data_IF_534162870745
#
_entry.id   IF_534162870745
#
_cell.length_a   1.000
_cell.length_b   1.000
_cell.length_c   1.000
_cell.angle_alpha   90.00
_cell.angle_beta   90.00
_cell.angle_gamma   90.00
#
_symmetry.space_group_name_H-M   'P 1'
#
loop_
_entity.id
_entity.type
_entity.pdbx_description
1 polymer ?
#
# COMPACT_ATOMS: atom_id res chain seq x y z
N UNK A 1 -5.46 -5.63 2.29
CA UNK A 1 -5.94 -7.38 3.14
C UNK A 1 -6.28 -7.62 0.98
N UNK A 2 -6.97 -7.06 0.56
CA UNK A 2 -7.87 -7.20 -0.54
C UNK A 2 -7.14 -6.87 -1.58
N UNK A 3 -5.77 -5.79 -1.98
CA UNK A 3 -4.48 -5.59 -2.51
C UNK A 3 -3.72 -6.33 -2.43
N UNK A 4 -3.18 -6.66 -0.98
CA UNK A 4 -2.49 -7.90 -0.69
C UNK A 4 -2.30 -9.42 -1.25
N UNK A 5 -3.62 -9.37 -1.22
CA UNK A 5 -4.25 -10.73 -1.27
C UNK A 5 -3.94 -10.52 -3.19
N UNK A 6 -4.41 -9.71 -3.81
CA UNK A 6 -3.86 -9.55 -5.31
C UNK A 6 -1.89 -10.07 -5.48
N UNK A 7 -1.30 -8.89 -4.93
CA UNK A 7 -0.16 -9.00 -4.75
C UNK A 7 0.59 -10.14 -4.79
N UNK A 8 0.11 -10.89 -3.83
CA UNK A 8 0.30 -12.82 -3.59
C UNK A 8 0.15 -13.17 -5.08
N UNK A 9 -1.41 -13.53 -5.34
CA UNK A 9 -1.81 -14.30 -6.54
C UNK A 9 -0.93 -13.89 -7.57
N UNK A 10 -0.50 -12.49 -7.75
CA UNK A 10 0.12 -12.02 -8.90
C UNK A 10 1.95 -12.36 -8.91
N UNK A 11 2.24 -12.83 -7.65
CA UNK A 11 3.79 -13.07 -7.30
C UNK A 11 3.87 -15.14 -7.68
N UNK A 12 2.82 -15.46 -7.43
CA UNK A 12 2.25 -16.91 -7.31
C UNK A 12 2.16 -17.19 -8.73
N UNK A 13 1.71 -16.55 -9.61
CA UNK A 13 1.26 -16.74 -11.09
C UNK A 13 2.94 -16.64 -11.06
N UNK A 14 3.55 -15.37 -11.34
CA UNK A 14 5.04 -15.58 -11.69
C UNK A 14 5.47 -17.01 -11.32
N UNK A 15 5.71 -17.77 -10.77
CA UNK A 15 6.27 -18.56 -9.66
C UNK A 15 5.64 -19.50 -10.51
N UNK A 16 4.46 -19.87 -11.14
CA UNK A 16 3.88 -20.68 -12.19
C UNK A 16 4.47 -20.99 -13.53
N UNK A 17 5.65 -20.05 -14.01
CA UNK A 17 5.94 -19.75 -15.00
C UNK A 17 5.17 -18.35 -15.99
N UNK A 18 3.49 -17.97 -15.47
CA UNK A 18 3.22 -16.96 -16.28
C UNK A 18 3.02 -15.27 -15.29
N UNK A 19 3.88 -14.31 -16.16
CA UNK A 19 3.61 -13.08 -15.64
C UNK A 19 2.07 -12.24 -16.00
N UNK A 20 1.79 -11.75 -15.02
CA UNK A 20 0.06 -11.25 -15.50
C UNK A 20 0.31 -9.96 -15.83
N UNK A 21 -0.57 -9.80 -17.05
CA UNK A 21 -0.56 -8.06 -17.11
C UNK A 21 -1.38 -7.29 -15.96
N UNK A 22 -0.36 -5.97 -15.86
CA UNK A 22 -0.77 -4.80 -15.20
C UNK A 22 -0.53 -3.55 -16.29
N UNK A 23 -1.70 -2.89 -14.59
CA UNK A 23 -1.33 -1.23 -14.85
C UNK A 23 -0.79 -0.33 -14.50
N UNK A 24 0.57 0.58 -14.29
CA UNK A 24 0.65 0.92 -13.04
C UNK A 24 -0.06 2.75 -12.98
N UNK A 25 -0.66 2.62 -13.61
CA UNK A 25 -2.20 3.91 -13.61
C UNK A 25 -2.58 4.17 -12.19
N UNK A 26 -2.12 3.98 -11.56
CA UNK A 26 -3.32 3.73 -9.90
C UNK A 26 -3.25 5.11 -9.29
N UNK A 27 -4.33 5.78 -8.97
CA UNK A 27 -4.61 6.99 -8.09
C UNK A 27 -5.39 6.69 -7.18
N UNK A 28 -5.59 5.91 -6.59
CA UNK A 28 -6.38 5.20 -5.55
C UNK A 28 -6.04 6.34 -4.34
N UNK A 29 -4.42 6.06 -4.13
CA UNK A 29 -4.35 7.10 -2.94
C UNK A 29 -4.66 8.52 -3.34
N UNK A 30 -4.52 9.35 -4.53
CA UNK A 30 -4.82 10.58 -4.93
C UNK A 30 -6.21 10.80 -4.45
N UNK A 31 -6.96 9.73 -5.36
CA UNK A 31 -8.66 10.08 -5.46
C UNK A 31 -9.05 9.80 -4.14
N UNK A 32 -8.07 8.74 -2.61
CA UNK A 32 -8.72 8.71 -1.98
C UNK A 32 -8.74 9.99 -1.01
N UNK A 33 -10.24 9.82 -0.22
CA UNK A 33 -10.86 10.79 0.91
C UNK A 33 -11.29 10.50 1.61
N UNK A 34 -10.74 10.41 3.02
CA UNK A 34 -11.67 10.04 4.35
C UNK A 34 -12.60 10.53 4.51
N UNK A 35 -13.67 10.28 5.57
CA UNK A 35 -14.78 11.35 6.38
C UNK A 35 -13.76 10.67 7.78
N UNK A 36 -13.71 12.04 8.63
CA UNK A 36 -13.39 11.69 9.66
C UNK A 36 -14.45 10.52 10.72
N UNK A 37 -13.63 9.63 11.75
CA UNK A 37 -14.39 8.72 12.31
C UNK A 37 -14.53 8.93 13.33
N UNK A 38 -13.92 9.41 14.13
CA UNK A 38 -13.71 10.30 15.31
C UNK A 38 -13.98 11.30 15.86
N UNK A 39 -14.86 11.90 16.75
CA UNK A 39 -14.66 13.37 17.31
C UNK A 39 -13.77 13.90 17.34
N UNK A 40 -13.24 15.50 17.40
CA UNK A 40 -12.17 16.21 17.29
C UNK A 40 -11.66 16.22 19.00
N UNK A 41 -12.83 16.11 20.00
CA UNK A 41 -12.39 16.45 21.22
C UNK A 41 -12.07 15.39 21.99
N UNK A 42 -12.10 13.79 21.64
CA UNK A 42 -11.85 12.40 22.13
C UNK A 42 -10.82 12.19 21.86
N UNK A 43 -10.34 11.60 22.71
CA UNK A 43 -8.94 10.78 22.65
C UNK A 43 -9.10 9.30 23.10
N UNK A 44 -9.61 8.49 22.71
CA UNK A 44 -10.48 7.26 22.90
C UNK A 44 -8.87 6.59 23.10
N UNK A 45 -9.40 5.12 23.80
CA UNK A 45 -9.12 4.02 23.65
C UNK A 45 -8.47 3.55 22.35
N UNK A 46 -9.33 3.15 21.82
CA UNK A 46 -10.04 3.02 20.10
C UNK A 46 -9.27 3.68 19.40
N UNK A 47 -9.38 4.96 18.99
CA UNK A 47 -8.29 5.91 18.90
C UNK A 47 -6.82 5.60 18.65
N UNK A 48 -6.79 5.32 19.96
CA UNK A 48 -4.96 5.31 20.31
C UNK A 48 -4.68 3.77 19.40
N UNK A 49 -5.36 2.93 19.65
CA UNK A 49 -4.99 2.02 19.15
C UNK A 49 -5.33 1.65 17.62
N UNK A 50 -5.90 2.39 16.81
CA UNK A 50 -6.10 2.39 15.75
C UNK A 50 -4.38 3.61 14.83
N UNK A 51 -4.71 4.47 15.86
CA UNK A 51 -3.55 5.49 15.13
C UNK A 51 -2.13 4.60 15.32
N UNK A 52 -1.77 3.93 16.48
CA UNK A 52 -0.80 3.05 16.27
C UNK A 52 -0.82 1.66 15.23
N UNK A 53 -2.09 0.92 15.00
CA UNK A 53 -1.93 0.41 13.97
C UNK A 53 -2.04 1.13 12.47
N UNK A 54 -2.29 2.31 12.01
CA UNK A 54 -2.29 2.92 10.90
C UNK A 54 -0.72 3.30 10.64
N UNK A 55 0.06 3.20 11.90
CA UNK A 55 1.24 3.87 11.85
C UNK A 55 2.24 2.67 11.36
N UNK A 56 1.95 1.74 12.27
CA UNK A 56 2.33 0.08 11.90
C UNK A 56 2.57 -0.34 10.36
N UNK A 57 1.21 -0.11 10.04
CA UNK A 57 0.89 -0.39 8.27
C UNK A 57 1.52 0.44 7.52
N UNK A 58 1.86 1.91 7.32
CA UNK A 58 2.42 2.43 7.02
C UNK A 58 4.14 2.50 7.14
N UNK A 59 4.69 1.67 8.09
CA UNK A 59 6.12 1.28 8.20
C UNK A 59 6.21 0.11 7.63
N UNK A 60 5.17 -0.78 7.32
CA UNK A 60 5.17 -1.70 6.41
C UNK A 60 5.05 -1.47 5.11
N UNK A 61 4.03 -0.72 4.57
CA UNK A 61 4.00 -0.55 3.43
C UNK A 61 4.89 0.43 2.87
N UNK A 62 5.55 1.00 3.48
CA UNK A 62 7.23 1.87 2.98
C UNK A 62 8.54 0.63 2.94
N UNK A 63 8.14 -0.11 3.68
CA UNK A 63 9.22 -1.71 3.93
C UNK A 63 9.10 -2.24 2.64
N UNK A 64 8.41 -3.01 2.47
CA UNK A 64 7.38 -3.44 1.36
C UNK A 64 8.04 -2.91 -0.04
N UNK A 65 7.28 -1.34 -0.23
CA UNK A 65 7.60 -0.66 -1.55
C UNK A 65 8.84 -0.37 -1.74
N UNK A 66 10.01 -0.17 -0.93
CA UNK A 66 11.13 -0.11 -0.74
C UNK A 66 12.06 -1.51 -1.50
N UNK A 67 11.37 -2.57 -1.13
CA UNK A 67 12.25 -4.00 -1.64
C UNK A 67 11.66 -3.97 -3.07
N UNK A 68 10.38 -4.03 -3.10
CA UNK A 68 10.05 -3.62 -4.75
C UNK A 68 11.07 -3.19 -5.58
N UNK A 69 10.93 -1.67 -5.31
CA UNK A 69 12.17 -0.56 -6.09
C UNK A 69 13.60 -1.71 -5.92
N UNK A 70 13.92 -1.79 -5.22
CA UNK A 70 15.06 -2.50 -5.12
C UNK A 70 15.05 -3.66 -6.57
N UNK A 71 13.73 -4.55 -6.20
CA UNK A 71 13.82 -5.80 -7.11
C UNK A 71 13.89 -5.03 -8.37
N UNK A 72 13.22 -4.10 -8.42
CA UNK A 72 12.97 -3.87 -10.29
C UNK A 72 14.31 -3.40 -10.94
N UNK A 73 15.04 -3.38 -10.23
CA UNK A 73 16.66 -3.58 -10.73
C UNK A 73 17.10 -5.01 -10.54
N UNK A 74 17.10 -5.61 -10.16
CA UNK A 74 17.59 -6.99 -10.03
C UNK A 74 17.26 -8.05 -10.75
N UNK A 75 15.84 -7.93 -11.36
CA UNK A 75 15.40 -8.61 -12.56
C UNK A 75 15.93 -7.96 -14.29
N UNK A 76 15.81 -9.48 -14.43
CA UNK A 76 16.28 -9.05 -16.34
C UNK A 76 15.09 -9.15 -17.02
N UNK A 77 14.01 -9.61 -16.53
CA UNK A 77 12.72 -9.88 -17.60
C UNK A 77 11.49 -8.55 -17.36
N UNK A 78 11.28 -7.41 -18.49
CA UNK A 78 10.63 -6.61 -18.61
C UNK A 78 9.58 -6.56 -18.05
N UNK A 79 8.65 -7.86 -17.95
CA UNK A 79 7.18 -8.11 -18.15
C UNK A 79 7.47 -7.94 -16.20
N UNK A 80 8.09 -8.82 -15.52
CA UNK A 80 8.42 -9.00 -13.89
C UNK A 80 8.62 -7.54 -13.27
N UNK A 81 9.87 -6.84 -14.12
CA UNK A 81 10.03 -5.35 -13.73
C UNK A 81 8.81 -4.81 -13.32
N UNK A 82 7.89 -4.76 -14.85
CA UNK A 82 6.82 -4.08 -14.64
C UNK A 82 5.73 -4.43 -13.23
N UNK A 83 5.03 -5.55 -13.32
CA UNK A 83 4.83 -6.33 -12.17
C UNK A 83 5.04 -5.45 -10.98
N UNK A 84 6.23 -5.72 -10.61
CA UNK A 84 7.06 -5.19 -9.42
C UNK A 84 6.78 -3.69 -9.28
N UNK A 85 7.44 -2.97 -10.34
CA UNK A 85 6.96 -1.73 -10.43
C UNK A 85 4.99 -1.26 -10.30
N UNK A 86 4.18 -2.23 -10.73
CA UNK A 86 3.03 -1.88 -10.35
C UNK A 86 2.27 -2.05 -8.78
N UNK A 87 3.23 -3.11 -8.62
CA UNK A 87 2.83 -3.67 -6.69
C UNK A 87 3.66 -2.66 -6.35
N UNK A 88 4.62 -1.75 -6.16
CA UNK A 88 5.31 -0.76 -6.22
C UNK A 88 4.60 0.46 -5.71
N UNK A 89 3.82 0.85 -6.70
CA UNK A 89 3.13 2.10 -7.12
C UNK A 89 1.81 2.11 -5.76
N UNK A 90 1.02 0.22 -6.06
CA UNK A 90 -0.11 0.53 -5.13
C UNK A 90 0.47 0.34 -3.72
N UNK A 91 1.40 -0.20 -2.77
CA UNK A 91 1.78 0.34 -1.59
C UNK A 91 2.28 1.26 -1.58
N UNK A 92 2.33 2.51 -2.26
CA UNK A 92 2.66 3.88 -1.94
C UNK A 92 1.54 4.35 -1.88
N UNK A 93 0.15 4.10 -2.62
CA UNK A 93 -0.67 4.48 -2.82
C UNK A 93 -1.95 4.13 -1.28
N UNK A 94 -1.21 2.78 -1.27
CA UNK A 94 -1.79 2.15 0.66
C UNK A 94 -0.95 3.31 2.03
N UNK A 95 -0.61 3.73 1.54
CA UNK A 95 0.70 4.32 2.82
C UNK A 95 -0.37 5.70 2.63
N UNK A 96 0.03 6.46 1.29
CA UNK A 96 -0.97 7.63 0.69
C UNK A 96 -1.96 7.72 1.86
N UNK A 97 -3.11 6.27 1.84
CA UNK A 97 -4.33 6.47 1.97
C UNK A 97 -4.56 6.31 3.62
N UNK A 98 -3.42 5.59 4.02
CA UNK A 98 -3.20 5.40 5.81
C UNK A 98 -2.97 6.85 5.85
N UNK A 99 -2.08 7.48 5.85
CA UNK A 99 -2.10 8.57 6.05
C UNK A 99 -2.88 10.03 6.02
N UNK A 100 -3.73 10.08 5.09
CA UNK A 100 -4.92 10.97 4.88
C UNK A 100 -5.87 10.68 5.88
N UNK A 101 -6.34 9.01 5.97
CA UNK A 101 -7.53 8.52 7.28
C UNK A 101 -6.68 9.42 8.16
N UNK A 102 -5.36 8.80 8.98
CA UNK A 102 -4.64 9.46 10.04
C UNK A 102 -4.88 11.26 10.41
N UNK A 103 -4.76 11.84 9.10
CA UNK A 103 -5.12 13.22 8.82
C UNK A 103 -6.22 13.49 9.15
N UNK A 104 -7.71 13.20 8.89
CA UNK A 104 -9.11 12.98 8.46
C UNK A 104 -9.49 12.70 10.01
N UNK A 105 -8.72 12.29 10.79
CA UNK A 105 -9.13 11.87 12.35
C UNK A 105 -7.89 12.43 13.12
N UNK A 106 -6.75 13.53 12.82
CA UNK A 106 -6.40 13.99 13.42
C UNK A 106 -5.17 13.07 14.96
N UNK A 107 -4.91 11.86 13.95
CA UNK A 107 -3.84 11.37 14.54
C UNK A 107 -2.44 11.21 13.72
N UNK A 108 -2.20 12.55 12.93
CA UNK A 108 -0.85 12.32 12.45
C UNK A 108 -0.07 13.40 13.51
#
# INVERSE_FOLDING_TARGET
ARDEQKHFDSLDQVIKGKVPSVDCNDSKGKDYSPAATYDSLGNSEDKKADCYLATDCIGTEKLVSGEYNSDVFVFGNSDIRKLLADIQIEEQNHAEMLWKYKTANGMA
#
